data_IF_647373537619
#
_entry.id   IF_647373537619
#
_cell.length_a   1.000
_cell.length_b   1.000
_cell.length_c   1.000
_cell.angle_alpha   90.00
_cell.angle_beta   90.00
_cell.angle_gamma   90.00
#
_symmetry.space_group_name_H-M   'P 1'
#
loop_
_entity.id
_entity.type
_entity.pdbx_description
1 polymer ?
#
# COMPACT_ATOMS: atom_id res chain seq x y z
N UNK A 1 -11.96 -23.90 -1.33
CA UNK A 1 -12.39 -22.89 -0.55
C UNK A 1 -13.12 -22.33 -1.86
N UNK A 2 -14.75 -22.06 -2.30
CA UNK A 2 -15.08 -21.16 -3.24
C UNK A 2 -14.75 -19.72 -2.94
N UNK A 3 -15.24 -19.41 -4.37
CA UNK A 3 -14.99 -18.13 -4.84
C UNK A 3 -16.10 -16.96 -5.31
N UNK A 4 -16.35 -16.44 -4.88
CA UNK A 4 -17.70 -15.72 -5.96
C UNK A 4 -17.80 -14.03 -6.16
N UNK A 5 -18.31 -13.85 -7.08
CA UNK A 5 -18.19 -12.04 -7.07
C UNK A 5 -18.79 -11.05 -6.29
N UNK A 6 -18.26 -10.16 -5.71
CA UNK A 6 -18.86 -9.39 -4.36
C UNK A 6 -19.53 -8.31 -4.98
N UNK A 7 -18.89 -7.39 -6.05
CA UNK A 7 -18.97 -6.43 -6.98
C UNK A 7 -17.90 -6.29 -8.21
N UNK A 8 -18.94 -5.53 -9.01
CA UNK A 8 -17.94 -5.14 -10.16
C UNK A 8 -17.65 -3.42 -10.47
N UNK A 9 -16.61 -3.18 -10.20
CA UNK A 9 -16.53 -1.93 -10.56
C UNK A 9 -15.33 -1.63 -11.65
N UNK A 10 -15.14 -0.37 -12.11
CA UNK A 10 -14.40 0.02 -13.34
C UNK A 10 -13.08 0.32 -12.46
N UNK A 11 -11.86 -0.22 -12.66
CA UNK A 11 -10.06 -0.26 -12.39
C UNK A 11 -10.51 -0.50 -11.20
N UNK A 12 -10.48 -0.91 -10.28
CA UNK A 12 -10.82 -1.25 -8.64
C UNK A 12 -9.15 -1.39 -7.98
N UNK A 13 -8.95 -0.69 -7.32
CA UNK A 13 -7.93 -1.01 -6.55
C UNK A 13 -7.80 -1.33 -4.92
N UNK A 14 -7.22 -0.08 -3.97
CA UNK A 14 -7.11 -0.98 -2.62
C UNK A 14 -8.69 -0.94 -2.00
N UNK A 15 -8.89 -1.29 -0.90
CA UNK A 15 -10.10 -1.79 -0.25
C UNK A 15 -9.10 -1.29 1.14
N UNK A 16 -10.65 -0.67 1.80
CA UNK A 16 -10.44 -0.67 3.26
C UNK A 16 -12.26 -1.08 3.89
N UNK A 17 -12.34 -1.64 4.95
CA UNK A 17 -13.34 -2.29 5.70
C UNK A 17 -13.99 -0.54 6.71
N UNK A 18 -15.03 -0.25 6.09
CA UNK A 18 -15.93 1.03 6.93
C UNK A 18 -16.51 -0.14 7.94
N UNK A 19 -17.95 1.07 8.18
CA UNK A 19 -18.50 0.99 9.57
C UNK A 19 -19.75 0.18 8.88
N UNK A 20 -20.76 -0.58 9.27
CA UNK A 20 -21.85 -1.65 9.09
C UNK A 20 -21.04 -2.62 7.75
N UNK A 21 -19.76 -3.37 7.59
CA UNK A 21 -19.58 -4.10 6.38
C UNK A 21 -19.16 -3.27 5.35
N UNK A 22 -19.59 -1.94 5.24
CA UNK A 22 -19.05 -0.80 3.80
C UNK A 22 -17.87 -0.86 3.04
N UNK A 23 -17.73 -1.69 2.56
CA UNK A 23 -15.86 -1.50 1.90
C UNK A 23 -15.89 -0.71 0.85
N UNK A 24 -14.91 0.82 0.97
CA UNK A 24 -14.81 1.73 0.49
C UNK A 24 -13.45 0.98 -0.50
N UNK A 25 -13.65 1.26 -1.75
CA UNK A 25 -12.67 1.16 -3.33
C UNK A 25 -11.84 2.33 -3.93
N UNK A 26 -10.63 2.34 -4.05
CA UNK A 26 -10.15 3.26 -4.34
C UNK A 26 -9.95 2.94 -5.95
N UNK A 27 -9.53 3.45 -7.02
CA UNK A 27 -9.50 3.25 -8.37
C UNK A 27 -8.27 3.92 -8.79
N UNK A 28 -8.59 3.68 -10.13
CA UNK A 28 -7.08 4.14 -11.42
C UNK A 28 -7.86 5.13 -12.04
N UNK A 29 -9.37 5.59 -11.79
CA UNK A 29 -10.11 6.24 -12.83
C UNK A 29 -10.44 7.07 -12.64
N UNK A 30 -10.43 7.93 -11.31
CA UNK A 30 -10.31 9.23 -10.55
C UNK A 30 -11.31 8.62 -9.58
N UNK A 31 -11.94 8.25 -9.29
CA UNK A 31 -13.37 7.88 -8.11
C UNK A 31 -13.28 6.69 -6.92
N UNK A 32 -13.59 6.79 -5.99
CA UNK A 32 -14.06 6.12 -4.92
C UNK A 32 -15.20 5.61 -4.68
N UNK A 33 -15.14 4.58 -4.60
CA UNK A 33 -16.88 4.05 -4.38
C UNK A 33 -16.93 3.39 -3.12
N UNK A 34 -18.26 3.64 -2.68
CA UNK A 34 -18.53 2.69 -1.36
C UNK A 34 -19.21 1.38 -2.24
N UNK A 35 -19.18 0.25 -1.64
CA UNK A 35 -20.04 -0.89 -1.75
C UNK A 35 -20.38 -1.53 -0.95
N UNK A 36 -21.90 -1.74 -1.06
CA UNK A 36 -22.63 -1.74 0.57
C UNK A 36 -23.34 -3.12 0.23
N UNK A 37 -23.74 -4.26 1.06
CA UNK A 37 -24.15 -4.69 1.41
C UNK A 37 -25.17 -5.30 2.49
N UNK A 38 -26.22 -4.84 2.53
CA UNK A 38 -27.02 -4.45 3.46
C UNK A 38 -27.75 -5.88 4.13
N UNK A 39 -27.36 -6.84 3.39
CA UNK A 39 -28.81 -7.92 3.92
C UNK A 39 -27.21 -9.54 3.99
N UNK A 40 -25.95 -9.10 4.02
CA UNK A 40 -25.01 -9.28 4.16
C UNK A 40 -25.11 -11.07 3.65
N UNK A 41 -25.20 -11.18 2.43
CA UNK A 41 -25.67 -12.50 1.85
C UNK A 41 -24.49 -12.60 0.62
N UNK A 42 -23.37 -11.98 0.69
CA UNK A 42 -22.04 -11.80 0.38
C UNK A 42 -21.70 -11.18 -1.18
N UNK A 43 -23.10 -10.49 -1.74
CA UNK A 43 -23.34 -10.15 -2.88
C UNK A 43 -23.59 -8.54 -2.97
N UNK A 44 -22.97 -7.72 -2.95
CA UNK A 44 -23.44 -6.05 -2.50
C UNK A 44 -24.46 -5.56 -3.63
N UNK A 45 -25.40 -4.76 -3.06
CA UNK A 45 -26.82 -4.46 -3.40
C UNK A 45 -26.24 -3.69 -3.95
N UNK A 46 -25.34 -2.76 -3.92
CA UNK A 46 -25.60 -1.40 -4.55
C UNK A 46 -23.82 -1.09 -4.35
N UNK A 47 -23.07 -0.28 -5.78
CA UNK A 47 -21.95 0.69 -5.64
C UNK A 47 -22.58 2.11 -5.59
N UNK A 48 -22.10 3.01 -5.18
CA UNK A 48 -22.13 4.60 -5.17
C UNK A 48 -20.69 5.23 -5.00
N UNK A 49 -20.69 6.14 -5.97
CA UNK A 49 -19.06 6.99 -6.20
C UNK A 49 -19.32 8.34 -5.11
N UNK A 50 -18.48 7.66 -3.91
CA UNK A 50 -18.47 8.69 -3.18
C UNK A 50 -17.34 10.14 -2.79
N UNK A 51 -16.42 10.20 -3.96
CA UNK A 51 -15.67 10.91 -4.16
C UNK A 51 -15.20 10.77 -5.64
N UNK A 52 -14.67 11.70 -6.20
CA UNK A 52 -14.68 12.02 -7.85
C UNK A 52 -13.74 13.26 -7.97
N UNK A 53 -13.17 13.45 -9.36
CA UNK A 53 -12.31 13.97 -10.22
C UNK A 53 -10.77 14.23 -9.35
N UNK A 54 -10.82 12.86 -8.56
CA UNK A 54 -9.17 13.01 -7.70
C UNK A 54 -8.15 12.29 -9.13
N UNK A 55 -6.89 12.25 -8.52
CA UNK A 55 -6.08 12.21 -9.17
C UNK A 55 -5.35 10.61 -9.04
N UNK A 56 -5.98 9.14 -9.76
CA UNK A 56 -5.46 8.36 -9.18
C UNK A 56 -5.73 7.76 -7.56
N UNK A 57 -7.06 7.64 -7.36
CA UNK A 57 -7.34 7.54 -5.96
C UNK A 57 -7.22 5.98 -5.68
N UNK A 58 -5.64 5.59 -5.77
CA UNK A 58 -5.60 4.33 -5.40
C UNK A 58 -5.98 3.57 -4.00
N UNK A 59 -5.37 4.47 -2.82
CA UNK A 59 -5.50 4.40 -1.77
C UNK A 59 -6.41 4.62 -0.74
N UNK A 60 -7.10 3.67 -0.35
CA UNK A 60 -7.97 3.97 0.97
C UNK A 60 -7.97 3.45 2.50
N UNK A 61 -8.03 4.55 3.42
CA UNK A 61 -8.06 4.15 4.56
C UNK A 61 -9.32 4.67 5.33
N UNK A 62 -9.73 3.76 6.09
CA UNK A 62 -10.90 4.74 7.00
C UNK A 62 -10.61 4.05 8.24
N UNK A 63 -11.26 5.35 9.24
CA UNK A 63 -10.79 5.59 10.69
C UNK A 63 -12.16 6.63 11.30
N UNK A 64 -13.05 5.78 12.03
CA UNK A 64 -14.00 6.18 12.71
C UNK A 64 -14.74 7.38 12.02
N UNK A 65 -15.66 7.06 11.01
CA UNK A 65 -15.90 7.83 9.79
C UNK A 65 -15.77 8.46 9.31
N UNK A 66 -14.13 8.76 8.80
CA UNK A 66 -13.34 9.67 7.99
C UNK A 66 -13.01 8.66 7.22
N UNK A 67 -13.04 8.94 5.94
CA UNK A 67 -12.02 8.37 4.45
C UNK A 67 -11.23 8.83 4.24
N UNK A 68 -9.55 8.39 4.08
CA UNK A 68 -8.66 8.80 3.69
C UNK A 68 -8.57 8.20 2.57
N UNK A 69 -8.05 8.99 1.56
CA UNK A 69 -7.94 8.78 -0.06
C UNK A 69 -6.15 9.22 -0.11
N UNK A 70 -5.71 8.65 -0.98
CA UNK A 70 -4.31 8.54 -1.40
C UNK A 70 -3.98 8.76 -2.93
N UNK A 71 -4.12 9.87 -3.63
CA UNK A 71 -3.89 10.30 -4.77
C UNK A 71 -2.17 10.27 -4.74
N UNK A 72 -1.77 10.37 -6.27
CA UNK A 72 -0.52 10.25 -6.66
C UNK A 72 0.44 11.47 -5.67
N UNK A 73 -0.37 12.58 -6.13
CA UNK A 73 0.79 13.84 -5.33
C UNK A 73 0.31 14.22 -4.17
N UNK A 74 -0.91 14.37 -3.00
CA UNK A 74 -1.91 14.55 -1.91
C UNK A 74 -2.61 13.41 -1.40
N UNK A 75 -2.22 13.38 0.03
CA UNK A 75 -3.55 12.73 0.71
C UNK A 75 -4.26 13.90 1.72
N UNK A 76 -6.09 13.00 0.93
CA UNK A 76 -7.22 13.62 0.99
C UNK A 76 -8.24 13.08 1.94
N UNK A 77 -9.38 13.46 2.70
CA UNK A 77 -10.31 13.02 3.13
C UNK A 77 -11.75 13.12 2.89
N UNK A 78 -12.76 12.33 3.59
CA UNK A 78 -13.55 12.69 3.59
C UNK A 78 -14.26 12.15 4.70
N UNK A 79 -14.47 13.83 5.39
CA UNK A 79 -15.25 13.56 6.93
C UNK A 79 -16.30 12.82 6.98
N UNK A 80 -17.23 12.22 7.85
CA UNK A 80 -18.40 11.62 8.16
C UNK A 80 -18.84 11.03 7.20
N UNK A 81 -18.28 10.02 6.70
CA UNK A 81 -18.23 9.06 5.27
C UNK A 81 -19.47 8.56 5.22
N UNK A 82 -19.60 8.34 6.91
CA UNK A 82 -20.61 6.99 7.03
C UNK A 82 -22.50 7.70 7.34
N UNK A 83 -22.58 9.00 6.89
CA UNK A 83 -23.72 9.59 6.91
C UNK A 83 -23.69 10.31 5.36
N UNK A 84 -22.32 10.06 4.55
CA UNK A 84 -22.57 10.71 3.05
C UNK A 84 -22.23 9.85 1.95
N UNK A 85 -22.59 8.29 2.66
CA UNK A 85 -21.91 7.51 1.51
C UNK A 85 -23.71 6.97 0.65
N UNK A 86 -24.31 7.84 0.80
CA UNK A 86 -25.17 7.58 -0.44
C UNK A 86 -25.06 8.45 -1.84
N UNK A 87 -23.60 9.30 -1.68
CA UNK A 87 -23.53 9.98 -3.08
C UNK A 87 -21.96 10.85 -2.99
N UNK A 88 -21.48 11.35 -3.88
CA UNK A 88 -20.41 12.10 -3.86
C UNK A 88 -20.28 13.44 -2.72
N UNK A 89 -19.50 13.48 -2.06
CA UNK A 89 -19.35 14.16 -0.74
C UNK A 89 -17.37 15.01 -1.40
N UNK A 90 -17.96 16.27 -1.11
CA UNK A 90 -16.25 17.20 -0.60
C UNK A 90 -15.12 16.26 -0.46
N UNK A 91 -13.65 16.63 -0.70
CA UNK A 91 -12.55 15.77 -0.22
C UNK A 91 -12.22 17.42 0.44
N UNK A 92 -11.33 16.59 1.62
CA UNK A 92 -10.42 18.09 2.07
C UNK A 92 -8.89 17.52 1.61
N UNK A 93 -8.05 18.74 1.69
CA UNK A 93 -6.66 17.96 1.74
C UNK A 93 -5.75 17.90 3.28
N UNK A 94 -5.64 16.57 3.61
CA UNK A 94 -4.40 16.38 4.77
C UNK A 94 -2.95 16.69 4.46
N UNK A 95 -2.18 16.05 3.68
CA UNK A 95 -1.40 16.56 3.00
C UNK A 95 -0.93 16.43 1.67
N UNK A 96 -0.43 17.57 1.24
CA UNK A 96 -0.16 17.81 -0.15
C UNK A 96 1.47 17.82 -0.71
N UNK A 97 2.22 17.51 0.17
CA UNK A 97 3.64 17.49 0.00
C UNK A 97 4.58 16.34 -1.10
N UNK A 98 3.55 15.60 -1.34
CA UNK A 98 3.91 14.43 -1.71
C UNK A 98 4.57 14.55 -3.37
N UNK A 99 5.44 13.79 -3.78
CA UNK A 99 6.10 13.84 -5.41
C UNK A 99 5.02 13.77 -6.08
N UNK A 100 4.95 14.36 -7.02
CA UNK A 100 3.94 14.35 -8.25
C UNK A 100 4.10 13.21 -9.67
N UNK A 101 5.21 12.89 -9.52
CA UNK A 101 5.59 11.40 -10.53
C UNK A 101 4.60 10.47 -10.71
N UNK A 102 4.33 9.96 -11.76
CA UNK A 102 3.34 8.77 -12.10
C UNK A 102 3.74 7.77 -11.89
N UNK A 103 4.92 7.50 -12.05
CA UNK A 103 5.71 6.03 -11.98
C UNK A 103 6.05 5.74 -10.54
N UNK A 104 5.55 4.54 -10.62
CA UNK A 104 5.26 4.05 -9.21
C UNK A 104 4.70 5.17 -8.04
N UNK A 105 3.76 5.68 -8.63
CA UNK A 105 3.36 7.21 -7.69
C UNK A 105 1.60 6.74 -7.02
N UNK A 106 1.11 5.49 -7.18
CA UNK A 106 -0.30 5.02 -6.80
C UNK A 106 0.26 4.60 -5.22
N UNK A 107 -0.52 5.32 -4.24
CA UNK A 107 0.08 5.09 -3.04
C UNK A 107 -1.28 3.96 -2.28
N UNK A 108 -0.53 2.76 -1.93
CA UNK A 108 -1.22 2.18 -0.55
C UNK A 108 -1.58 2.99 0.74
N UNK A 109 -2.49 2.94 1.46
CA UNK A 109 -2.56 3.57 2.65
C UNK A 109 -3.13 2.34 3.54
N UNK A 110 -2.77 3.00 5.06
CA UNK A 110 -3.46 1.44 5.78
C UNK A 110 -3.17 2.68 6.92
N UNK A 111 -3.85 2.86 8.27
CA UNK A 111 -3.74 3.41 9.79
C UNK A 111 -3.00 2.13 10.20
N UNK A 112 -2.24 2.06 11.18
CA UNK A 112 -1.22 1.97 11.78
C UNK A 112 -1.75 1.26 13.29
N UNK A 113 -1.12 0.73 13.84
CA UNK A 113 -1.91 0.03 15.04
C UNK A 113 -1.51 1.63 16.45
N UNK A 114 -0.44 2.28 16.29
CA UNK A 114 -0.26 3.44 16.39
C UNK A 114 -0.94 4.83 16.84
N UNK A 115 -2.17 4.53 15.50
CA UNK A 115 -3.34 5.60 14.62
C UNK A 115 -2.32 6.49 14.39
N UNK A 116 -1.46 6.64 13.69
CA UNK A 116 -0.77 7.19 12.31
C UNK A 116 -1.24 6.28 11.01
N UNK A 117 -1.29 7.28 9.96
CA UNK A 117 -1.34 6.84 8.58
C UNK A 117 -0.01 6.84 7.88
N UNK A 118 0.18 5.66 7.79
CA UNK A 118 1.07 4.61 6.64
C UNK A 118 1.13 4.76 4.94
N UNK A 119 2.04 5.45 4.29
CA UNK A 119 1.94 5.19 3.10
C UNK A 119 3.51 5.22 2.27
N UNK A 120 3.71 4.11 1.38
CA UNK A 120 4.78 3.90 0.69
C UNK A 120 5.26 5.36 -1.01
N UNK A 121 6.48 6.21 -0.54
CA UNK A 121 6.37 6.43 -2.10
C UNK A 121 7.45 6.17 -2.59
N UNK A 122 7.11 5.20 -4.00
CA UNK A 122 7.91 4.87 -4.88
C UNK A 122 8.99 5.49 -5.49
N UNK A 123 9.95 5.01 -6.24
CA UNK A 123 11.20 5.31 -7.06
C UNK A 123 10.55 5.94 -8.22
N UNK A 124 10.68 7.23 -8.73
CA UNK A 124 10.24 7.50 -10.14
C UNK A 124 10.56 6.89 -11.46
N UNK A 125 10.95 5.93 -11.54
CA UNK A 125 11.93 5.04 -12.09
C UNK A 125 11.98 3.77 -12.19
N UNK A 126 12.56 3.48 -13.39
CA UNK A 126 12.86 1.90 -12.89
C UNK A 126 13.94 1.50 -12.49
N UNK A 127 15.20 1.76 -12.41
CA UNK A 127 16.33 2.13 -11.55
C UNK A 127 17.23 3.18 -11.66
N UNK A 128 17.51 4.10 -10.97
CA UNK A 128 17.99 5.44 -10.49
C UNK A 128 18.39 5.70 -9.04
N UNK A 129 19.71 6.59 -9.12
CA UNK A 129 19.59 7.54 -7.63
C UNK A 129 18.32 8.43 -7.35
N UNK A 130 17.84 8.13 -6.57
CA UNK A 130 16.60 8.90 -5.50
C UNK A 130 16.76 10.41 -5.00
N UNK A 131 16.32 10.97 -4.85
CA UNK A 131 15.98 12.01 -3.87
C UNK A 131 15.55 11.54 -2.51
N UNK A 132 16.01 12.18 -1.00
CA UNK A 132 14.74 11.78 -0.03
C UNK A 132 13.76 11.33 -0.21
N UNK A 133 12.60 11.92 -1.05
CA UNK A 133 11.32 11.92 -0.86
C UNK A 133 10.63 10.57 -1.29
N UNK A 134 11.60 9.98 -2.45
CA UNK A 134 11.61 8.27 -3.16
C UNK A 134 12.09 7.57 -2.48
N UNK A 135 11.75 6.15 -3.26
CA UNK A 135 11.76 4.72 -2.54
C UNK A 135 12.13 4.37 -1.22
N UNK A 136 10.85 4.89 -0.55
CA UNK A 136 10.60 5.13 1.12
C UNK A 136 9.33 4.90 1.21
N UNK A 137 8.91 4.07 2.70
CA UNK A 137 7.61 4.34 3.41
C UNK A 137 7.49 5.24 4.64
N UNK A 138 6.73 5.97 4.46
CA UNK A 138 6.28 7.17 5.51
C UNK A 138 5.10 6.60 6.50
N UNK A 139 5.15 7.60 7.30
CA UNK A 139 3.90 7.66 8.35
C UNK A 139 3.69 9.13 8.50
N UNK A 140 2.27 9.67 9.20
CA UNK A 140 2.12 10.36 9.46
C UNK A 140 1.21 10.50 10.46
N UNK A 141 0.38 12.01 11.52
CA UNK A 141 -0.07 11.87 12.13
C UNK A 141 -1.97 12.30 11.29
N UNK A 142 -2.70 11.54 11.19
CA UNK A 142 -4.22 11.90 10.56
C UNK A 142 -4.71 13.20 10.05
N UNK A 143 -3.94 14.23 11.00
CA UNK A 143 -3.99 15.90 10.26
C UNK A 143 -2.96 16.27 9.11
N UNK A 144 -1.93 15.06 8.85
CA UNK A 144 -1.12 15.36 7.80
C UNK A 144 0.28 15.95 8.01
N UNK A 145 0.29 16.35 9.52
CA UNK A 145 1.29 16.93 10.21
C UNK A 145 2.43 15.90 10.21
N UNK A 146 3.97 15.65 10.89
CA UNK A 146 5.06 14.95 10.92
C UNK A 146 4.73 13.62 10.10
N UNK A 147 4.74 13.96 8.87
CA UNK A 147 5.11 12.99 7.87
C UNK A 147 6.95 12.61 7.93
N UNK A 148 7.22 11.43 8.07
CA UNK A 148 8.37 11.14 8.46
C UNK A 148 8.54 9.56 8.09
N UNK A 149 10.00 9.56 7.63
CA UNK A 149 10.47 8.40 6.49
C UNK A 149 10.57 7.45 7.62
N UNK A 150 9.93 6.18 7.32
CA UNK A 150 10.43 4.86 8.94
C UNK A 150 11.05 4.06 7.69
N UNK A 151 11.35 3.95 6.59
CA UNK A 151 12.23 3.17 5.49
C UNK A 151 12.86 3.64 3.98
N UNK A 152 13.72 3.03 3.63
CA UNK A 152 14.34 4.40 2.57
C UNK A 152 15.30 2.33 1.66
N UNK A 153 15.20 3.09 0.79
CA UNK A 153 15.53 2.12 -0.57
C UNK A 153 14.53 0.94 -0.67
N UNK A 154 13.28 1.07 -0.89
CA UNK A 154 12.20 0.68 -1.36
C UNK A 154 11.42 1.00 -2.66
N UNK A 155 11.82 -0.03 -3.44
CA UNK A 155 11.85 0.28 -4.62
C UNK A 155 10.55 0.64 -5.24
N UNK A 156 9.11 -0.62 -4.89
CA UNK A 156 7.67 -0.07 -5.17
C UNK A 156 7.23 -1.06 -3.87
N UNK A 157 6.78 -0.86 -2.58
CA UNK A 157 5.84 -1.24 -2.36
C UNK A 157 4.87 -0.96 -2.45
N UNK A 158 3.53 -2.45 -2.52
CA UNK A 158 2.22 -1.42 -3.52
C UNK A 158 1.50 -2.32 -1.69
N UNK A 159 1.97 -2.96 -0.73
CA UNK A 159 0.99 -3.76 0.13
C UNK A 159 1.69 -3.78 1.59
N UNK A 160 1.20 -3.75 2.92
CA UNK A 160 1.58 -3.78 4.15
C UNK A 160 0.85 -4.17 5.08
N UNK A 161 1.15 -4.47 6.31
CA UNK A 161 0.74 -4.75 7.38
C UNK A 161 1.31 -5.16 8.75
N UNK A 162 0.62 -5.08 9.69
CA UNK A 162 1.35 -5.55 10.91
C UNK A 162 1.32 -7.19 11.50
N UNK A 163 2.16 -7.71 11.92
CA UNK A 163 1.73 -9.06 12.20
C UNK A 163 0.99 -8.65 13.78
N UNK A 164 0.36 -9.52 13.89
CA UNK A 164 -0.74 -9.46 14.81
C UNK A 164 -0.16 -9.56 16.34
N UNK A 165 0.81 -10.15 16.37
CA UNK A 165 1.44 -10.63 17.54
C UNK A 165 2.54 -9.71 18.34
N UNK A 166 2.93 -9.81 16.89
CA UNK A 166 4.30 -8.72 17.47
C UNK A 166 4.35 -7.01 17.17
N UNK A 167 3.45 -6.62 16.82
CA UNK A 167 3.32 -5.79 16.19
C UNK A 167 4.34 -5.28 14.74
N UNK A 168 5.09 -5.90 14.64
CA UNK A 168 6.36 -5.59 13.30
C UNK A 168 5.43 -5.29 11.71
N UNK A 169 5.80 -4.39 11.46
CA UNK A 169 5.46 -4.11 10.04
C UNK A 169 5.76 -4.69 8.60
N UNK A 170 5.12 -5.10 8.37
CA UNK A 170 5.38 -6.53 6.94
C UNK A 170 5.29 -5.42 5.77
N UNK A 171 5.80 -5.32 4.52
CA UNK A 171 5.95 -5.03 3.30
C UNK A 171 6.15 -5.69 2.29
N UNK A 172 5.45 -5.43 1.03
CA UNK A 172 6.10 -6.17 -0.08
C UNK A 172 7.09 -5.15 -1.23
N UNK A 173 7.83 -5.71 -1.94
CA UNK A 173 8.52 -4.65 -2.51
C UNK A 173 8.89 -4.99 -3.80
N UNK A 174 8.30 -4.60 -5.36
CA UNK A 174 8.78 -5.20 -6.45
C UNK A 174 10.09 -4.61 -7.19
N UNK A 175 10.59 -5.89 -7.75
CA UNK A 175 11.99 -5.45 -7.84
C UNK A 175 11.89 -5.20 -9.15
N UNK A 176 13.18 -4.58 -9.49
CA UNK A 176 13.37 -3.73 -11.26
C UNK A 176 13.09 -4.79 -12.35
N UNK A 177 12.73 -4.13 -13.13
CA UNK A 177 13.05 -4.97 -14.33
C UNK A 177 14.31 -4.65 -15.14
N UNK A 178 14.30 -5.54 -16.84
CA UNK A 178 15.53 -5.32 -17.51
C UNK A 178 16.83 -5.80 -16.27
N UNK A 179 17.05 -6.91 -15.57
CA UNK A 179 18.07 -7.52 -15.07
C UNK A 179 18.33 -8.83 -15.80
N UNK A 180 17.17 -9.04 -16.62
CA UNK A 180 17.06 -10.88 -16.11
C UNK A 180 15.97 -11.67 -16.43
N UNK A 181 15.75 -12.74 -16.66
CA UNK A 181 14.33 -13.03 -16.97
C UNK A 181 14.19 -13.95 -14.98
N UNK A 182 15.43 -14.37 -14.68
CA UNK A 182 15.24 -14.89 -13.13
C UNK A 182 15.89 -13.75 -12.29
N UNK A 183 16.06 -13.06 -12.48
CA UNK A 183 16.56 -11.86 -11.58
C UNK A 183 16.12 -10.32 -11.33
N UNK A 184 16.02 -9.46 -10.32
CA UNK A 184 15.98 -9.57 -9.04
C UNK A 184 14.68 -10.50 -8.65
N UNK A 185 14.98 -10.98 -8.15
CA UNK A 185 13.19 -11.49 -7.04
C UNK A 185 12.63 -10.15 -6.59
N UNK A 186 10.81 -9.84 -6.42
CA UNK A 186 10.34 -9.35 -5.66
C UNK A 186 11.08 -9.82 -4.10
N UNK A 187 10.30 -9.19 -3.31
CA UNK A 187 10.63 -9.25 -1.88
C UNK A 187 9.24 -9.17 -1.26
N UNK A 188 9.26 -9.78 0.01
CA UNK A 188 8.74 -9.65 1.66
C UNK A 188 9.88 -9.10 2.27
N UNK A 189 9.52 -7.74 2.83
CA UNK A 189 10.37 -7.23 3.66
C UNK A 189 9.89 -7.11 4.93
N UNK A 190 10.92 -6.96 6.47
CA UNK A 190 10.11 -5.85 7.37
C UNK A 190 11.06 -5.20 8.06
N UNK A 191 10.22 -4.52 8.55
CA UNK A 191 11.22 -3.32 9.33
C UNK A 191 11.49 -3.66 10.77
N UNK A 192 12.43 -3.91 11.71
CA UNK A 192 12.28 -4.07 12.76
C UNK A 192 12.95 -2.99 13.64
N UNK A 193 13.61 -1.57 13.03
CA UNK A 193 13.96 -0.42 13.62
C UNK A 193 13.75 0.60 12.42
N UNK A 194 13.01 1.54 12.64
CA UNK A 194 12.76 2.96 12.20
C UNK A 194 14.64 3.08 11.63
N UNK A 195 14.20 4.04 10.48
CA UNK A 195 15.45 4.02 9.28
C UNK A 195 16.42 3.33 8.70
N UNK A 196 15.91 2.04 8.60
CA UNK A 196 16.22 0.91 7.52
C UNK A 196 16.43 1.37 6.65
N UNK A 197 17.56 0.55 5.74
CA UNK A 197 17.53 0.76 3.96
C UNK A 197 17.52 -0.31 3.42
N UNK A 198 16.78 -0.73 2.25
CA UNK A 198 16.17 -2.24 1.71
C UNK A 198 17.10 -2.51 0.63
N UNK A 199 17.95 -1.42 0.42
CA UNK A 199 18.87 -1.59 -0.84
C UNK A 199 18.92 -1.06 -2.48
N UNK A 200 18.05 -0.67 -2.67
CA UNK A 200 17.39 0.11 -3.84
C UNK A 200 17.93 1.21 -3.71
N UNK A 201 18.72 2.06 -5.08
CA UNK A 201 19.07 1.29 -6.30
C UNK A 201 20.15 0.14 -6.19
N UNK A 202 20.69 0.24 -5.29
CA UNK A 202 22.26 -0.32 -5.31
C UNK A 202 22.12 -1.50 -4.86
N UNK A 203 21.85 -2.43 -3.80
CA UNK A 203 21.04 -3.80 -3.73
C UNK A 203 20.03 -4.40 -4.05
N UNK A 204 20.04 -5.47 -4.93
CA UNK A 204 18.28 -5.96 -5.02
C UNK A 204 18.68 -7.49 -4.05
N UNK A 205 17.64 -7.62 -3.90
CA UNK A 205 16.96 -8.86 -2.89
C UNK A 205 17.94 -9.28 -2.35
N UNK A 206 18.75 -8.61 -1.64
CA UNK A 206 19.36 -8.67 -0.18
C UNK A 206 21.02 -9.05 -0.49
N UNK A 207 21.14 -9.55 -1.67
CA UNK A 207 22.84 -10.15 -2.08
C UNK A 207 22.77 -9.79 -3.74
N UNK A 208 22.29 -8.70 -4.43
CA UNK A 208 22.57 -8.94 -5.96
C UNK A 208 22.91 -7.32 -6.35
N UNK A 209 23.98 -6.83 -6.78
CA UNK A 209 24.58 -5.74 -6.73
C UNK A 209 24.01 -4.96 -8.04
N UNK A 210 23.50 -3.83 -8.12
CA UNK A 210 23.38 -3.40 -9.52
C UNK A 210 24.36 -3.10 -10.15
N UNK A 211 24.47 -3.53 -11.52
CA UNK A 211 25.07 -3.19 -12.37
C UNK A 211 25.56 -1.73 -12.47
N UNK A 212 25.15 -0.73 -12.32
CA UNK A 212 25.37 0.64 -12.47
C UNK A 212 25.75 1.40 -11.15
N UNK A 213 24.44 0.92 -10.39
CA UNK A 213 24.69 1.64 -9.40
C UNK A 213 25.07 0.62 -7.42
N UNK A 214 25.30 -0.64 -7.98
CA UNK A 214 25.57 -1.37 -6.76
C UNK A 214 27.69 -1.10 -6.63
N UNK A 215 28.42 -0.35 -7.58
CA UNK A 215 30.11 -0.20 -7.24
C UNK A 215 30.41 -0.06 -6.41
N UNK A 216 30.85 -0.56 -5.75
CA UNK A 216 31.82 -0.39 -4.45
C UNK A 216 30.93 0.12 -2.99
N UNK A 217 29.16 -0.68 -3.53
CA UNK A 217 28.35 -0.91 -2.34
C UNK A 217 28.72 -2.28 -1.68
N UNK A 218 28.28 -2.44 -0.27
CA UNK A 218 28.38 -4.25 0.24
C UNK A 218 26.93 -4.39 0.36
N UNK A 219 26.44 -5.80 0.49
CA UNK A 219 24.97 -5.83 0.34
C UNK A 219 24.49 -6.16 1.98
N UNK A 220 25.63 -5.84 2.86
CA UNK A 220 25.92 -6.00 4.55
C UNK A 220 25.52 -5.10 4.85
N UNK A 221 25.71 -3.25 3.93
CA UNK A 221 25.41 -2.18 4.64
C UNK A 221 23.68 -2.32 4.54
N UNK A 222 22.94 -2.92 3.64
CA UNK A 222 21.78 -3.30 3.62
C UNK A 222 20.91 -4.45 4.28
N UNK A 223 19.60 -3.82 4.82
CA UNK A 223 18.70 -4.98 5.22
C UNK A 223 17.98 -6.09 4.14
N UNK A 224 18.54 -7.15 4.17
CA UNK A 224 18.22 -7.83 3.36
C UNK A 224 16.67 -8.16 3.90
N UNK A 225 15.89 -8.87 2.29
CA UNK A 225 14.36 -9.34 2.64
C UNK A 225 14.22 -10.53 3.75
N UNK A 226 13.15 -10.64 4.19
CA UNK A 226 12.88 -11.93 4.92
C UNK A 226 11.87 -12.95 4.12
N UNK A 227 11.97 -12.91 2.82
CA UNK A 227 11.60 -13.50 1.80
C UNK A 227 11.91 -13.00 0.32
N UNK A 228 12.65 -13.73 -0.05
CA UNK A 228 12.55 -13.59 -2.11
C UNK A 228 11.70 -14.23 -2.63
N UNK A 229 10.60 -13.79 -3.29
CA UNK A 229 9.62 -13.94 -4.42
C UNK A 229 10.52 -14.77 -5.45
N UNK A 230 9.48 -14.83 -6.45
CA UNK A 230 9.99 -14.80 -7.89
C UNK A 230 10.48 -13.32 -8.28
N UNK A 231 11.02 -13.85 -9.35
CA UNK A 231 11.51 -12.41 -10.70
C UNK A 231 10.35 -12.59 -11.00
N UNK A 232 10.10 -10.69 -11.20
CA UNK A 232 8.41 -10.43 -12.07
C UNK A 232 7.25 -11.11 -11.29
N UNK A 233 7.06 -11.40 -10.27
CA UNK A 233 5.96 -11.39 -9.77
C UNK A 233 5.19 -10.83 -9.38
N UNK A 234 5.65 -9.25 -9.33
CA UNK A 234 5.00 -7.88 -8.97
C UNK A 234 3.68 -7.97 -7.79
N UNK A 235 4.62 -8.57 -6.75
CA UNK A 235 3.31 -8.75 -5.49
C UNK A 235 2.59 -7.41 -5.14
N UNK A 236 1.26 -7.42 -4.68
CA UNK A 236 0.91 -6.20 -4.42
C UNK A 236 0.21 -6.33 -3.25
N UNK A 237 -1.05 -6.73 -3.00
CA UNK A 237 -1.78 -6.48 -1.47
C UNK A 237 -0.59 -7.68 -0.34
N UNK A 238 -0.82 -7.29 0.91
CA UNK A 238 -0.10 -8.08 1.71
C UNK A 238 -1.59 -7.82 2.95
N UNK A 239 -1.64 -9.09 3.42
CA UNK A 239 -2.29 -9.24 4.61
C UNK A 239 -2.05 -10.00 5.85
N UNK A 240 -1.85 -10.19 7.02
CA UNK A 240 -1.62 -11.04 7.84
C UNK A 240 -3.39 -11.33 8.36
N UNK A 241 -3.33 -12.88 7.80
CA UNK A 241 -4.86 -13.43 8.23
C UNK A 241 -5.30 -13.74 9.59
N UNK A 242 -6.78 -12.73 9.88
CA UNK A 242 -7.55 -12.52 11.20
C UNK A 242 -8.25 -12.93 11.49
N UNK A 243 -9.12 -13.63 10.06
CA UNK A 243 -10.33 -13.79 9.83
C UNK A 243 -10.55 -15.45 10.61
N UNK A 244 -12.33 -15.57 10.99
CA UNK A 244 -12.58 -17.04 11.21
C UNK A 244 -12.75 -18.07 10.33
N UNK A 245 -12.83 -17.43 8.68
CA UNK A 245 -13.45 -18.35 7.61
C UNK A 245 -12.43 -19.80 7.41
N UNK A 246 -11.56 -19.32 7.49
CA UNK A 246 -10.27 -20.50 6.98
C UNK A 246 -9.67 -21.02 7.85
N UNK A 247 -9.66 -22.38 8.04
CA UNK A 247 -8.81 -22.99 9.19
C UNK A 247 -7.66 -22.26 10.06
N UNK A 248 -7.86 -22.77 10.96
CA UNK A 248 -6.50 -22.53 12.15
C UNK A 248 -5.30 -22.33 11.60
N UNK A 249 -4.84 -22.99 10.80
CA UNK A 249 -3.59 -23.41 10.02
C UNK A 249 -3.42 -21.98 9.68
N UNK A 250 -4.19 -21.30 9.30
CA UNK A 250 -4.01 -19.92 8.35
C UNK A 250 -3.99 -18.79 9.33
N UNK A 251 -4.54 -19.02 10.51
CA UNK A 251 -4.38 -17.94 11.61
C UNK A 251 -2.88 -17.49 11.77
N UNK A 252 -2.56 -15.82 11.74
CA UNK A 252 -1.13 -15.19 11.63
C UNK A 252 -0.13 -15.22 10.24
N UNK A 253 -1.02 -16.29 8.87
CA UNK A 253 -0.12 -16.10 7.90
C UNK A 253 -0.38 -15.11 7.16
N UNK A 254 1.28 -14.62 6.37
CA UNK A 254 0.68 -13.78 5.24
C UNK A 254 -0.31 -14.37 4.32
N UNK A 255 -1.31 -13.31 3.40
CA UNK A 255 -1.48 -13.83 2.28
C UNK A 255 -0.77 -12.35 1.66
N UNK A 256 -0.50 -12.58 0.46
CA UNK A 256 -0.22 -11.92 -0.37
C UNK A 256 -0.27 -12.06 -2.21
N UNK A 257 -0.55 -10.79 -2.58
CA UNK A 257 -1.17 -11.17 -4.07
C UNK A 257 -0.49 -10.40 -5.16
#
# INVERSE_FOLDING_TARGET
>A
FSIAVYAELDGPRQMALGADGVVYVGSQRGKVAAVIDQDHDGVADSVVTVAEGLNRPNGVAYDDGDLYIGEIHRISKVSDIDARRSGVSPTETVNDSLPEDRHHGMKFLQIGPDGKLYLPVGAPCNVCEVTEQYAAIYRMNLDGSELTKIADGVRNSVGFDWHPQTGEFWFTDNGRDMLGDDVPACEINRISSVGQHFGFPYIHQGDLPDPVFGAGKSADDYTPPVLKLGAHVAPLGLVFYRGEMFPDQYGNTILWA
#
